data_IF_161986701655
#
_entry.id   IF_161986701655
#
_cell.length_a   1.000
_cell.length_b   1.000
_cell.length_c   1.000
_cell.angle_alpha   90.00
_cell.angle_beta   90.00
_cell.angle_gamma   90.00
#
_symmetry.space_group_name_H-M   'P 1'
#
loop_
_entity.id
_entity.type
_entity.pdbx_description
1 polymer ?
#
# COMPACT_ATOMS: atom_id res chain seq x y z
N UNK A 1 15.19 14.72 -19.62
CA UNK A 1 15.25 13.47 -18.99
C UNK A 1 14.65 13.48 -17.37
N UNK A 2 12.96 13.57 -17.55
CA UNK A 2 11.90 13.50 -16.71
C UNK A 2 12.43 12.51 -15.53
N UNK A 3 12.73 12.85 -14.41
CA UNK A 3 12.91 11.70 -13.28
C UNK A 3 11.26 11.48 -13.13
N UNK A 4 11.14 10.22 -13.45
CA UNK A 4 10.27 9.59 -13.35
C UNK A 4 10.13 9.29 -11.93
N UNK A 5 9.99 10.00 -10.52
CA UNK A 5 9.53 9.71 -9.82
C UNK A 5 8.74 8.36 -9.39
N UNK A 6 9.05 7.45 -8.90
CA UNK A 6 8.60 6.47 -8.33
C UNK A 6 7.20 7.01 -7.56
N UNK A 7 6.01 6.67 -7.94
CA UNK A 7 4.52 6.84 -7.16
C UNK A 7 4.75 5.48 -6.66
N UNK A 8 4.31 6.36 -4.88
CA UNK A 8 4.38 5.14 -3.65
C UNK A 8 3.26 6.01 -2.80
N UNK A 9 2.73 4.69 -1.98
CA UNK A 9 1.64 5.23 -1.06
C UNK A 9 2.29 4.49 0.12
N UNK A 10 2.81 5.40 1.16
CA UNK A 10 3.45 5.65 2.36
C UNK A 10 2.21 4.75 3.57
N UNK A 11 1.92 3.72 4.11
CA UNK A 11 1.06 3.36 5.17
C UNK A 11 1.54 3.62 6.45
N UNK A 12 0.07 4.07 7.38
CA UNK A 12 0.18 4.54 8.57
C UNK A 12 -0.35 3.17 9.07
N UNK A 13 -0.04 2.42 10.52
CA UNK A 13 -0.85 1.48 10.61
C UNK A 13 -1.29 1.54 12.04
N UNK A 14 -2.64 1.13 12.39
CA UNK A 14 -2.52 0.60 13.54
C UNK A 14 -1.75 0.55 14.59
N UNK A 15 -2.21 1.13 16.07
CA UNK A 15 -1.00 0.79 17.01
C UNK A 15 -1.45 -1.55 17.38
N UNK A 16 0.11 -1.55 17.32
CA UNK A 16 0.85 -3.23 16.98
C UNK A 16 0.53 -3.68 15.88
N UNK A 17 0.21 -2.67 14.64
CA UNK A 17 0.47 -3.71 13.46
C UNK A 17 1.71 -3.56 12.18
N UNK A 18 2.08 -2.17 12.98
CA UNK A 18 3.25 -1.48 12.71
C UNK A 18 5.21 -2.80 12.45
N UNK A 19 5.70 -2.48 11.66
CA UNK A 19 7.04 -2.80 11.11
C UNK A 19 7.75 -2.20 12.35
N UNK A 20 8.63 -2.94 12.81
CA UNK A 20 9.28 -4.51 12.63
C UNK A 20 8.19 -5.69 13.21
N UNK A 21 7.92 -5.23 14.24
CA UNK A 21 7.41 -6.43 15.58
C UNK A 21 6.14 -6.93 15.30
N UNK A 22 4.88 -6.01 13.73
CA UNK A 22 4.09 -6.60 13.38
C UNK A 22 3.80 -5.98 12.43
N UNK A 23 4.10 -7.22 11.45
CA UNK A 23 4.67 -6.96 9.76
C UNK A 23 4.01 -6.39 8.90
N UNK A 24 3.24 -5.02 9.51
CA UNK A 24 2.30 -3.99 8.47
C UNK A 24 1.96 -4.93 7.14
N UNK A 25 2.09 -4.60 5.70
CA UNK A 25 1.23 -5.45 5.18
C UNK A 25 1.91 -6.94 4.30
N UNK A 26 3.45 -7.17 5.12
CA UNK A 26 3.59 -8.27 4.71
C UNK A 26 3.90 -9.03 6.32
N UNK A 27 2.44 -8.99 7.18
CA UNK A 27 1.83 -9.53 8.16
C UNK A 27 1.16 -11.10 7.92
N UNK A 28 1.41 -11.63 8.97
CA UNK A 28 0.81 -13.26 9.24
C UNK A 28 -0.65 -13.09 9.18
N UNK A 29 -1.37 -13.36 8.64
CA UNK A 29 -3.04 -13.00 8.59
C UNK A 29 -3.78 -13.60 6.89
N UNK A 30 -4.84 -14.24 7.40
CA UNK A 30 -5.55 -14.16 6.30
C UNK A 30 -5.82 -12.98 6.12
N UNK A 31 -6.30 -12.23 6.34
CA UNK A 31 -7.14 -11.02 6.31
C UNK A 31 -5.91 -10.19 5.44
N UNK A 32 -4.59 -10.46 6.08
CA UNK A 32 -3.34 -9.54 4.81
C UNK A 32 -3.67 -10.19 3.86
N UNK A 33 -3.54 -11.54 3.27
CA UNK A 33 -3.37 -12.25 2.20
C UNK A 33 -4.29 -12.27 1.59
N UNK A 34 -5.65 -11.83 1.94
CA UNK A 34 -6.44 -11.63 0.72
C UNK A 34 -6.28 -9.64 0.24
N UNK A 35 -5.90 -8.98 1.44
CA UNK A 35 -5.72 -7.89 1.00
C UNK A 35 -4.38 -7.10 -0.04
N UNK A 36 -3.63 -8.13 -0.21
CA UNK A 36 -2.41 -8.51 -0.62
C UNK A 36 -3.21 -9.14 -2.45
N UNK A 37 -3.65 -9.77 -2.10
CA UNK A 37 -4.62 -10.50 -3.42
C UNK A 37 -4.43 -9.54 -4.49
N UNK A 38 -5.63 -8.05 -3.66
CA UNK A 38 -5.93 -7.21 -4.10
C UNK A 38 -5.28 -6.39 -4.61
N UNK A 39 -4.34 -5.85 -3.97
CA UNK A 39 -3.04 -5.20 -4.45
C UNK A 39 -2.37 -5.05 -5.61
N UNK A 40 -2.26 -6.77 -5.51
CA UNK A 40 -1.64 -7.65 -6.73
C UNK A 40 -2.01 -7.57 -7.62
N UNK A 41 -4.05 -7.65 -7.93
CA UNK A 41 -4.87 -7.31 -9.05
C UNK A 41 -4.56 -6.41 -9.47
N UNK A 42 -3.77 -4.81 -9.62
CA UNK A 42 -3.43 -3.41 -10.02
C UNK A 42 -2.37 -3.71 -10.57
N UNK A 43 -2.24 -3.74 -11.80
CA UNK A 43 -0.98 -4.20 -12.57
C UNK A 43 0.11 -3.04 -12.43
N UNK A 44 -0.25 -1.76 -11.69
CA UNK A 44 0.44 -0.80 -11.84
C UNK A 44 1.32 -0.90 -10.49
N UNK A 45 0.88 -2.11 -9.33
CA UNK A 45 1.85 -1.96 -8.39
C UNK A 45 2.96 -2.92 -8.58
N UNK A 46 3.78 -2.60 -8.54
CA UNK A 46 5.33 -3.07 -8.74
C UNK A 46 6.34 -3.82 -7.31
N UNK A 47 5.99 -3.17 -6.54
CA UNK A 47 6.83 -3.33 -4.88
C UNK A 47 5.68 -3.41 -3.93
N UNK A 48 5.92 -3.92 -2.94
CA UNK A 48 4.93 -4.08 -1.25
C UNK A 48 6.18 -4.49 -0.22
N UNK A 49 6.46 -3.18 0.38
CA UNK A 49 7.31 -3.27 1.37
C UNK A 49 6.22 -3.35 2.90
N UNK A 50 6.81 -3.78 3.78
CA UNK A 50 5.81 -3.45 5.15
C UNK A 50 5.01 -2.04 5.26
N UNK A 51 5.25 -1.30 4.83
CA UNK A 51 4.37 0.02 5.38
C UNK A 51 4.68 0.77 3.67
N UNK A 52 5.02 0.17 2.54
CA UNK A 52 4.96 1.42 1.47
C UNK A 52 4.52 0.06 0.42
N UNK A 53 3.90 0.54 -0.44
CA UNK A 53 3.38 0.25 -2.04
C UNK A 53 3.72 1.14 -3.00
N UNK A 54 4.79 0.86 -4.14
CA UNK A 54 5.12 1.22 -4.84
C UNK A 54 4.49 0.64 -6.72
N UNK A 55 3.77 1.74 -7.34
CA UNK A 55 3.51 2.05 -8.43
C UNK A 55 4.39 2.41 -9.44
N UNK A 56 3.88 1.78 -10.41
CA UNK A 56 4.48 2.45 -11.79
C UNK A 56 4.41 3.98 -12.24
N UNK A 57 5.77 4.31 -12.79
CA UNK A 57 5.80 6.55 -12.56
C UNK A 57 4.44 6.90 -13.79
N UNK A 58 4.08 6.00 -14.07
CA UNK A 58 3.30 6.25 -15.61
C UNK A 58 1.88 5.75 -15.05
N UNK A 59 1.75 5.01 -13.94
CA UNK A 59 0.23 4.79 -12.97
C UNK A 59 -0.68 6.17 -13.54
N UNK A 60 -1.68 5.99 -13.83
CA UNK A 60 -2.70 7.23 -13.73
C UNK A 60 -2.68 7.62 -12.45
N UNK A 61 -2.87 8.77 -12.17
CA UNK A 61 -3.57 9.34 -10.62
C UNK A 61 -4.78 8.85 -10.06
N UNK A 62 -5.92 8.25 -10.96
CA UNK A 62 -6.97 7.46 -10.58
C UNK A 62 -6.67 6.20 -9.65
N UNK A 63 -5.41 5.65 -10.37
CA UNK A 63 -5.18 4.52 -10.30
C UNK A 63 -4.64 4.48 -8.49
N UNK A 64 -3.41 5.17 -8.24
CA UNK A 64 -3.32 6.10 -6.88
C UNK A 64 -4.32 6.14 -6.35
N UNK A 65 -5.36 6.99 -6.52
CA UNK A 65 -6.51 7.50 -5.37
C UNK A 65 -6.83 6.31 -5.08
N UNK A 66 -7.60 5.42 -6.13
CA UNK A 66 -8.45 4.25 -6.12
C UNK A 66 -7.46 3.26 -4.97
N UNK A 67 -6.08 3.12 -5.32
CA UNK A 67 -5.45 1.78 -4.16
C UNK A 67 -5.61 2.69 -2.84
N UNK A 68 -5.16 3.94 -2.44
CA UNK A 68 -5.37 5.00 -1.42
C UNK A 68 -6.84 4.76 -0.95
N UNK A 69 -8.10 4.80 -1.50
CA UNK A 69 -8.92 4.86 -0.80
C UNK A 69 -9.52 3.34 -0.25
N UNK A 70 -8.69 2.40 -1.45
CA UNK A 70 -8.88 1.15 -0.78
C UNK A 70 -8.30 0.95 0.50
N UNK A 71 -7.02 1.18 0.71
CA UNK A 71 -5.96 1.10 1.67
C UNK A 71 -6.76 1.57 3.30
N UNK A 72 -7.52 2.85 2.83
CA UNK A 72 -8.08 3.92 3.68
C UNK A 72 -9.40 2.69 4.47
N UNK A 73 -10.11 2.33 3.80
CA UNK A 73 -11.13 1.50 4.15
C UNK A 73 -10.57 0.19 5.13
N UNK A 74 -9.22 -0.17 4.97
CA UNK A 74 -9.14 -1.11 6.16
C UNK A 74 -8.36 -0.86 7.19
N UNK A 75 -9.62 -0.36 8.06
CA UNK A 75 -9.39 0.67 8.99
C UNK A 75 -8.75 -0.20 10.68
N UNK A 76 -9.05 -1.45 10.27
CA UNK A 76 -8.70 -2.85 11.32
C UNK A 76 -7.14 -2.66 11.35
N UNK A 77 -6.23 -1.99 9.91
CA UNK A 77 -5.20 -2.27 9.93
C UNK A 77 -4.35 -0.73 9.49
N UNK A 78 -4.67 0.18 9.09
CA UNK A 78 -4.66 1.32 8.46
C UNK A 78 -5.23 2.67 9.18
N UNK A 79 -4.13 3.30 9.79
CA UNK A 79 -4.50 4.65 10.74
C UNK A 79 -4.62 5.60 9.52
N UNK A 80 -3.57 5.49 8.62
CA UNK A 80 -3.66 6.87 7.67
C UNK A 80 -3.29 6.16 6.07
N UNK A 81 -2.93 6.98 5.13
CA UNK A 81 -2.11 6.79 4.32
C UNK A 81 -1.55 8.23 3.44
N UNK A 82 -0.53 8.03 3.24
CA UNK A 82 0.15 8.95 2.54
C UNK A 82 0.56 9.02 0.96
N UNK A 83 0.10 9.64 -0.09
CA UNK A 83 0.30 9.48 -1.39
C UNK A 83 1.74 10.27 -1.57
N UNK A 84 3.20 9.74 -2.12
CA UNK A 84 4.01 10.65 -2.60
C UNK A 84 4.71 10.35 -4.40
#
# INVERSE_FOLDING_TARGET
MTESGSRSIRVIFQPGWGAPEGKGLLGEGERIRTLLRVLVSYPEVRHILPDRISLDAAAEPRVLESVARFLQRQEWLVQSVEVR
#
